data_IF_866647835550
#
_entry.id   IF_866647835550
#
_cell.length_a   1.000
_cell.length_b   1.000
_cell.length_c   1.000
_cell.angle_alpha   90.00
_cell.angle_beta   90.00
_cell.angle_gamma   90.00
#
_symmetry.space_group_name_H-M   'P 1'
#
loop_
_entity.id
_entity.type
_entity.pdbx_description
1 polymer ?
#
# COMPACT_ATOMS: atom_id res chain seq x y z
N UNK A 1 -57.45 -34.02 -45.36
CA UNK A 1 -57.96 -34.73 -44.63
C UNK A 1 -56.77 -34.52 -43.37
N UNK A 2 -58.07 -33.77 -42.46
CA UNK A 2 -58.20 -33.75 -41.21
C UNK A 2 -56.50 -33.02 -39.95
N UNK A 3 -57.02 -31.98 -39.66
CA UNK A 3 -57.77 -31.71 -38.03
C UNK A 3 -56.97 -32.46 -36.89
N UNK A 4 -56.99 -31.67 -35.89
CA UNK A 4 -56.91 -31.68 -34.70
C UNK A 4 -56.64 -30.22 -33.93
N UNK A 5 -57.56 -29.37 -33.85
CA UNK A 5 -57.55 -28.45 -32.09
C UNK A 5 -56.96 -28.65 -31.16
N UNK A 6 -56.75 -27.55 -30.51
CA UNK A 6 -57.02 -27.57 -29.06
C UNK A 6 -56.94 -26.10 -28.45
N UNK A 7 -57.89 -25.19 -28.54
CA UNK A 7 -58.71 -24.42 -27.98
C UNK A 7 -58.67 -24.67 -26.13
N UNK A 8 -58.54 -23.76 -25.86
CA UNK A 8 -58.77 -23.32 -24.79
C UNK A 8 -58.18 -21.80 -24.00
N UNK A 9 -58.66 -20.37 -24.06
CA UNK A 9 -59.79 -20.19 -23.33
C UNK A 9 -59.99 -19.04 -22.52
N UNK A 10 -59.83 -18.13 -22.48
CA UNK A 10 -61.13 -16.88 -21.91
C UNK A 10 -59.61 -15.98 -20.62
N UNK A 11 -59.37 -14.79 -20.17
CA UNK A 11 -60.80 -13.80 -20.25
C UNK A 11 -59.88 -12.59 -20.63
N UNK A 12 -60.47 -11.30 -21.12
CA UNK A 12 -62.08 -10.62 -21.08
C UNK A 12 -61.75 -9.42 -20.37
N UNK A 13 -60.97 -8.57 -21.38
CA UNK A 13 -61.86 -7.32 -20.76
C UNK A 13 -61.87 -5.98 -22.10
N UNK A 14 -62.61 -6.06 -22.68
CA UNK A 14 -63.11 -4.48 -23.65
C UNK A 14 -63.76 -3.38 -22.90
N UNK A 15 -62.84 -2.31 -22.61
CA UNK A 15 -63.77 -1.12 -21.97
C UNK A 15 -63.64 -0.43 -23.32
N UNK A 16 -64.52 0.07 -23.99
CA UNK A 16 -64.73 1.16 -25.14
C UNK A 16 -64.74 1.72 -24.73
N UNK A 17 -63.76 2.64 -25.43
CA UNK A 17 -63.50 4.47 -24.94
C UNK A 17 -65.18 5.22 -26.12
N UNK A 18 -66.33 5.55 -25.31
CA UNK A 18 -66.88 6.49 -25.88
C UNK A 18 -65.88 7.78 -25.78
N UNK A 19 -65.34 8.25 -27.13
CA UNK A 19 -64.76 9.75 -27.17
C UNK A 19 -65.60 10.25 -28.09
N UNK A 20 -66.62 11.36 -27.84
CA UNK A 20 -67.04 12.24 -28.94
C UNK A 20 -66.10 12.42 -30.15
N UNK A 21 -66.54 12.58 -31.38
CA UNK A 21 -65.98 13.24 -32.38
C UNK A 21 -66.50 14.62 -32.56
N UNK A 22 -65.43 15.25 -31.87
CA UNK A 22 -65.47 16.85 -31.88
C UNK A 22 -64.86 16.99 -33.02
N UNK A 23 -65.54 17.19 -34.13
CA UNK A 23 -65.44 17.92 -36.05
C UNK A 23 -64.01 19.30 -35.78
N UNK A 24 -63.14 18.68 -36.13
CA UNK A 24 -61.95 19.03 -36.29
C UNK A 24 -62.41 20.05 -37.85
N UNK A 25 -62.30 20.94 -37.69
CA UNK A 25 -62.11 22.04 -39.15
C UNK A 25 -60.97 21.72 -39.76
N UNK A 26 -61.11 21.60 -41.02
CA UNK A 26 -60.19 21.16 -42.59
C UNK A 26 -59.24 22.61 -42.35
N UNK A 27 -58.33 22.50 -42.02
CA UNK A 27 -57.20 23.43 -41.48
C UNK A 27 -57.04 24.59 -42.29
N UNK A 28 -57.33 23.83 -44.02
CA UNK A 28 -57.05 24.35 -44.89
C UNK A 28 -57.66 25.60 -45.47
N UNK A 29 -59.10 25.72 -45.02
CA UNK A 29 -59.68 26.55 -45.69
C UNK A 29 -59.40 28.34 -44.54
N UNK A 30 -58.95 27.80 -43.64
CA UNK A 30 -58.09 29.15 -42.78
C UNK A 30 -57.25 29.68 -43.56
N UNK A 31 -56.09 29.18 -43.99
CA UNK A 31 -54.62 29.79 -44.44
C UNK A 31 -55.24 30.57 -45.91
N UNK A 32 -56.55 29.79 -46.76
CA UNK A 32 -57.13 30.99 -47.80
C UNK A 32 -57.53 31.81 -47.35
N UNK A 33 -58.35 31.76 -46.36
CA UNK A 33 -59.21 33.08 -45.64
C UNK A 33 -57.78 34.18 -45.40
N UNK A 34 -56.86 33.78 -44.18
CA UNK A 34 -55.53 34.56 -44.00
C UNK A 34 -54.79 35.31 -45.28
N UNK A 35 -55.24 35.00 -46.42
CA UNK A 35 -54.11 34.84 -47.86
C UNK A 35 -52.54 34.58 -47.37
N UNK A 36 -52.31 33.42 -46.50
CA UNK A 36 -51.38 32.95 -47.07
C UNK A 36 -51.45 31.55 -47.45
N UNK A 37 -49.89 31.65 -48.42
CA UNK A 37 -49.95 30.56 -49.31
C UNK A 37 -49.29 28.97 -48.43
N UNK A 38 -49.66 28.42 -49.04
CA UNK A 38 -48.80 27.21 -48.36
C UNK A 38 -47.72 26.56 -48.51
N UNK A 39 -46.59 27.62 -49.08
CA UNK A 39 -45.26 27.88 -49.06
C UNK A 39 -44.77 28.46 -47.84
N UNK A 40 -45.84 28.90 -47.34
CA UNK A 40 -45.06 30.31 -46.22
C UNK A 40 -44.99 29.18 -44.92
N UNK A 41 -43.69 29.42 -44.88
CA UNK A 41 -43.57 29.10 -43.21
C UNK A 41 -44.11 29.55 -42.06
N UNK A 42 -44.51 28.65 -41.19
CA UNK A 42 -45.69 28.33 -40.36
C UNK A 42 -45.65 29.37 -39.52
N UNK A 43 -46.03 30.41 -39.46
CA UNK A 43 -45.87 31.43 -38.19
C UNK A 43 -45.23 30.84 -36.46
N UNK A 44 -46.13 29.90 -36.49
CA UNK A 44 -46.13 28.97 -34.94
C UNK A 44 -44.83 28.63 -34.59
N UNK A 45 -43.58 28.20 -35.69
CA UNK A 45 -42.74 27.55 -35.55
C UNK A 45 -41.65 28.99 -34.88
N UNK A 46 -41.86 29.81 -35.31
CA UNK A 46 -40.29 30.96 -34.72
C UNK A 46 -40.79 31.46 -34.07
N UNK A 47 -42.13 31.74 -33.37
CA UNK A 47 -42.45 32.19 -31.48
C UNK A 47 -42.60 31.58 -31.41
N UNK A 48 -41.77 31.08 -29.63
CA UNK A 48 -41.47 30.54 -28.46
C UNK A 48 -42.85 29.89 -27.82
N UNK A 49 -43.84 31.05 -27.90
CA UNK A 49 -44.79 31.44 -26.93
C UNK A 49 -46.44 31.25 -27.45
N UNK A 50 -46.41 30.89 -28.73
CA UNK A 50 -47.60 30.77 -28.74
C UNK A 50 -48.66 29.88 -28.43
N UNK A 51 -50.10 30.50 -28.33
CA UNK A 51 -51.07 30.35 -27.47
C UNK A 51 -52.00 28.67 -28.16
N UNK A 52 -51.26 27.96 -29.07
CA UNK A 52 -51.93 26.91 -29.36
C UNK A 52 -50.59 26.10 -29.73
N UNK A 53 -49.77 26.60 -29.94
CA UNK A 53 -48.29 25.35 -30.30
C UNK A 53 -48.38 23.88 -29.41
N UNK A 54 -48.88 22.68 -30.16
CA UNK A 54 -49.37 21.77 -30.24
C UNK A 54 -47.94 20.94 -28.98
N UNK A 55 -48.46 19.98 -28.43
CA UNK A 55 -47.58 19.29 -27.38
C UNK A 55 -46.57 18.19 -27.92
N UNK A 56 -47.31 18.14 -29.18
CA UNK A 56 -46.05 17.19 -29.79
C UNK A 56 -45.19 17.82 -30.31
N UNK A 57 -44.80 19.09 -30.26
CA UNK A 57 -43.96 19.90 -30.79
C UNK A 57 -42.73 20.03 -30.16
N UNK A 58 -43.45 19.79 -28.10
CA UNK A 58 -42.30 20.47 -27.50
C UNK A 58 -41.71 18.89 -27.00
N UNK A 59 -42.62 18.08 -27.34
CA UNK A 59 -41.77 16.63 -27.35
C UNK A 59 -41.00 16.36 -27.93
N UNK A 60 -40.85 16.44 -29.36
CA UNK A 60 -39.66 16.56 -30.10
C UNK A 60 -38.39 17.15 -30.27
N UNK A 61 -38.51 18.73 -29.12
CA UNK A 61 -37.62 19.70 -29.20
C UNK A 61 -36.75 18.84 -28.26
N UNK A 62 -37.95 18.52 -26.65
CA UNK A 62 -37.06 18.04 -25.77
C UNK A 62 -36.19 16.51 -26.04
N UNK A 63 -36.97 15.83 -26.44
CA UNK A 63 -35.75 14.41 -27.10
C UNK A 63 -34.90 14.55 -27.57
N UNK A 64 -35.08 15.68 -29.00
CA UNK A 64 -33.86 16.53 -29.73
C UNK A 64 -32.66 16.80 -28.64
N UNK A 65 -32.94 17.07 -27.64
CA UNK A 65 -32.79 18.27 -26.79
C UNK A 65 -31.92 17.16 -25.49
N UNK A 66 -32.72 16.31 -24.81
CA UNK A 66 -32.23 14.85 -24.74
C UNK A 66 -31.24 13.99 -25.27
N UNK A 67 -31.51 14.06 -26.24
CA UNK A 67 -30.44 12.75 -27.25
C UNK A 67 -29.07 13.19 -27.45
N UNK A 68 -28.90 14.81 -27.29
CA UNK A 68 -27.54 15.48 -27.39
C UNK A 68 -26.86 15.70 -25.92
N UNK A 69 -27.49 16.00 -24.96
CA UNK A 69 -27.07 16.08 -23.92
C UNK A 69 -27.06 14.52 -23.16
N UNK A 70 -27.45 13.41 -23.12
CA UNK A 70 -27.49 11.95 -22.75
C UNK A 70 -26.01 11.73 -23.39
N UNK A 71 -25.88 11.54 -24.44
CA UNK A 71 -24.93 11.18 -25.51
C UNK A 71 -23.63 11.47 -25.02
N UNK A 72 -23.40 12.95 -24.61
CA UNK A 72 -22.36 13.59 -23.86
C UNK A 72 -21.97 13.14 -22.67
N UNK A 73 -22.89 13.22 -21.60
CA UNK A 73 -23.27 12.80 -20.24
C UNK A 73 -22.75 11.01 -20.22
N UNK A 74 -23.31 9.98 -20.70
CA UNK A 74 -22.72 8.67 -20.90
C UNK A 74 -21.28 8.48 -21.35
N UNK A 75 -20.95 9.58 -22.11
CA UNK A 75 -19.20 9.11 -22.79
C UNK A 75 -18.34 9.75 -21.77
N UNK A 76 -18.66 10.96 -21.39
CA UNK A 76 -17.90 11.77 -19.93
C UNK A 76 -18.06 10.10 -18.98
N UNK A 77 -18.78 9.68 -18.46
CA UNK A 77 -19.41 8.77 -17.11
C UNK A 77 -18.53 7.59 -17.67
N UNK A 78 -18.26 7.06 -18.87
CA UNK A 78 -17.81 5.63 -19.06
C UNK A 78 -16.33 5.72 -19.06
N UNK A 79 -15.74 7.11 -20.02
CA UNK A 79 -14.16 7.14 -19.71
C UNK A 79 -13.73 7.69 -18.41
N UNK A 80 -14.46 8.06 -17.53
CA UNK A 80 -14.15 8.28 -16.22
C UNK A 80 -14.06 6.98 -15.35
N UNK A 81 -14.87 6.13 -16.00
CA UNK A 81 -15.23 4.61 -14.74
C UNK A 81 -13.73 4.12 -15.68
N UNK A 82 -13.71 3.67 -17.00
CA UNK A 82 -12.02 3.32 -17.76
C UNK A 82 -10.84 3.97 -16.45
N UNK A 83 -10.90 5.39 -16.23
CA UNK A 83 -9.84 5.89 -15.92
C UNK A 83 -9.46 5.49 -14.16
N UNK A 84 -10.73 5.58 -13.31
CA UNK A 84 -10.81 4.67 -12.36
C UNK A 84 -10.56 3.46 -12.28
N UNK A 85 -10.96 2.68 -13.08
CA UNK A 85 -10.72 1.16 -13.68
C UNK A 85 -9.17 1.07 -13.71
N UNK A 86 -8.44 1.59 -14.39
CA UNK A 86 -6.98 1.88 -14.81
C UNK A 86 -6.14 2.21 -13.61
N UNK A 87 -6.78 2.84 -12.71
CA UNK A 87 -6.06 3.38 -11.61
C UNK A 87 -6.07 2.04 -10.68
N UNK A 88 -7.05 1.10 -10.49
CA UNK A 88 -7.39 0.01 -9.50
C UNK A 88 -6.29 -0.84 -10.05
N UNK A 89 -5.98 -0.88 -11.39
CA UNK A 89 -5.30 -2.34 -12.18
C UNK A 89 -3.96 -1.75 -11.95
N UNK A 90 -3.53 -0.77 -11.74
CA UNK A 90 -2.03 -0.26 -11.72
C UNK A 90 -1.67 0.00 -10.45
N UNK A 91 -2.82 0.13 -9.09
CA UNK A 91 -2.30 -0.20 -7.83
C UNK A 91 -2.36 -1.50 -7.56
N UNK A 92 -3.15 -2.18 -7.88
CA UNK A 92 -3.48 -3.96 -7.72
C UNK A 92 -2.09 -4.47 -8.31
N UNK A 93 -0.99 -4.09 -9.22
CA UNK A 93 -0.32 -4.63 -10.45
C UNK A 93 1.38 -4.30 -9.14
N UNK A 94 0.65 -3.04 -8.55
CA UNK A 94 1.99 -2.30 -7.93
C UNK A 94 1.78 -3.19 -6.59
N UNK A 95 1.20 -3.24 -6.01
CA UNK A 95 0.94 -4.57 -4.75
C UNK A 95 1.39 -5.80 -5.20
N UNK A 96 1.18 -6.13 -6.05
CA UNK A 96 1.56 -7.70 -6.67
C UNK A 96 3.02 -7.57 -6.92
N UNK A 97 3.66 -6.35 -7.43
CA UNK A 97 4.93 -6.21 -7.83
C UNK A 97 5.31 -6.02 -6.38
N UNK A 98 5.36 -5.61 -5.07
CA UNK A 98 5.60 -5.43 -4.02
C UNK A 98 5.22 -6.88 -3.45
N UNK A 99 4.42 -7.68 -3.42
CA UNK A 99 4.74 -8.68 -2.62
C UNK A 99 5.38 -9.86 -3.59
N UNK A 100 5.86 -9.94 -4.69
CA UNK A 100 6.98 -10.76 -5.23
C UNK A 100 8.26 -9.96 -5.00
N UNK A 101 8.67 -9.04 -4.98
CA UNK A 101 9.92 -8.22 -4.16
C UNK A 101 10.42 -7.90 -5.63
N UNK A 102 9.67 -7.71 -6.31
CA UNK A 102 10.10 -6.62 -7.78
C UNK A 102 10.25 -5.35 -7.55
N UNK A 103 10.69 -4.90 -7.15
CA UNK A 103 10.96 -3.42 -6.36
C UNK A 103 11.03 -2.42 -7.56
N UNK A 104 11.71 -2.74 -8.53
CA UNK A 104 11.96 -1.86 -9.74
C UNK A 104 10.84 -1.28 -10.58
N UNK A 105 10.14 -2.62 -10.39
CA UNK A 105 8.80 -2.35 -11.53
C UNK A 105 8.07 -2.10 -10.37
N UNK A 106 8.16 -2.32 -9.32
CA UNK A 106 6.93 -1.94 -8.11
C UNK A 106 6.69 0.22 -8.18
N UNK A 107 8.43 0.28 -8.25
CA UNK A 107 8.75 1.65 -8.65
C UNK A 107 8.16 2.16 -9.50
N UNK A 108 8.55 1.77 -10.79
CA UNK A 108 8.21 2.11 -12.38
C UNK A 108 6.48 1.98 -12.39
N UNK A 109 5.56 1.40 -11.78
CA UNK A 109 4.05 0.95 -12.21
C UNK A 109 3.45 2.28 -10.59
N UNK A 110 4.57 2.80 -9.53
CA UNK A 110 4.18 3.47 -9.00
C UNK A 110 3.79 5.16 -9.50
N UNK A 111 5.58 5.35 -10.01
CA UNK A 111 5.49 6.61 -10.83
C UNK A 111 4.79 6.63 -11.67
N UNK A 112 4.22 5.80 -12.68
CA UNK A 112 2.71 5.67 -13.75
C UNK A 112 1.95 6.28 -12.37
N UNK A 113 1.22 5.34 -11.68
CA UNK A 113 0.36 5.88 -10.78
C UNK A 113 0.10 7.57 -10.41
N UNK A 114 1.23 8.28 -9.78
CA UNK A 114 1.64 9.30 -9.70
C UNK A 114 1.54 10.44 -11.02
N UNK A 115 1.50 10.23 -11.93
CA UNK A 115 1.42 10.77 -13.07
C UNK A 115 -0.03 10.87 -13.62
N UNK A 116 -0.78 9.85 -13.49
CA UNK A 116 -2.06 9.84 -13.85
C UNK A 116 -3.26 11.21 -13.16
N UNK A 117 -3.29 11.59 -14.13
CA UNK A 117 -4.75 12.80 -13.85
C UNK A 117 -6.07 12.19 -13.79
N UNK A 118 -7.02 11.36 -13.39
CA UNK A 118 -8.12 10.91 -13.25
C UNK A 118 -8.78 12.30 -12.90
N UNK A 119 -9.88 12.40 -13.93
CA UNK A 119 -10.51 13.99 -13.71
C UNK A 119 -10.04 15.17 -13.58
N UNK A 120 -8.57 15.40 -14.30
CA UNK A 120 -7.93 16.17 -14.27
C UNK A 120 -7.40 16.51 -13.25
N UNK A 121 -7.40 16.47 -12.18
CA UNK A 121 -6.79 16.51 -10.71
C UNK A 121 -5.67 15.51 -10.46
N UNK A 122 -4.78 16.17 -9.66
CA UNK A 122 -3.69 15.42 -9.63
C UNK A 122 -3.97 14.42 -8.74
N UNK A 123 -3.62 13.00 -8.36
CA UNK A 123 -3.77 11.98 -7.00
C UNK A 123 -3.89 12.38 -5.98
N UNK A 124 -4.46 12.50 -4.74
CA UNK A 124 -4.12 13.15 -3.52
C UNK A 124 -3.36 11.81 -2.82
N UNK A 125 -1.56 11.41 -2.93
CA UNK A 125 -0.96 10.56 -2.12
C UNK A 125 -1.45 10.14 -0.74
N UNK A 126 -2.73 10.83 0.33
CA UNK A 126 -3.12 10.47 1.17
C UNK A 126 -3.98 8.74 0.82
N UNK A 127 -4.76 9.02 -0.32
CA UNK A 127 -5.39 7.98 -0.89
C UNK A 127 -4.68 6.65 -1.08
N UNK A 128 -6.25 5.62 -1.17
CA UNK A 128 -5.22 4.72 -1.85
C UNK A 128 -4.47 4.23 -1.39
N UNK A 129 -3.71 3.94 0.41
CA UNK A 129 -2.41 3.63 0.68
C UNK A 129 -1.07 4.34 -0.03
N UNK A 130 -1.48 5.51 -0.94
CA UNK A 130 -0.16 5.33 -1.68
C UNK A 130 0.97 5.84 -1.16
N UNK A 131 1.11 6.74 0.19
CA UNK A 131 1.95 7.16 1.18
C UNK A 131 2.74 6.13 1.56
N UNK A 132 1.83 5.08 1.53
CA UNK A 132 1.99 3.66 2.50
C UNK A 132 3.38 2.67 1.27
N UNK A 133 2.95 2.50 0.30
CA UNK A 133 3.00 1.70 -1.11
C UNK A 133 4.67 2.49 -1.48
N UNK A 134 4.39 4.22 -1.49
CA UNK A 134 5.42 4.91 -1.71
C UNK A 134 6.67 5.02 -0.49
N UNK A 135 6.25 4.38 0.84
CA UNK A 135 6.97 4.07 1.82
C UNK A 135 7.89 3.17 2.39
N UNK A 136 6.89 1.86 1.81
CA UNK A 136 7.24 0.96 1.67
C UNK A 136 8.10 0.35 0.57
N UNK A 137 8.28 0.80 -0.96
CA UNK A 137 8.98 1.11 -2.32
C UNK A 137 10.47 1.48 -1.81
N UNK A 138 10.43 2.62 -1.12
CA UNK A 138 11.67 3.52 -0.62
C UNK A 138 12.43 2.73 0.81
N UNK A 139 11.65 2.06 1.50
CA UNK A 139 12.31 0.90 2.59
C UNK A 139 12.90 0.20 1.63
N UNK A 140 12.41 -0.86 0.54
CA UNK A 140 12.71 -2.04 -0.29
C UNK A 140 14.25 -1.46 -1.12
N UNK A 141 14.20 -0.64 -1.64
CA UNK A 141 15.12 -0.16 -3.11
C UNK A 141 16.47 -0.23 -3.11
N UNK A 142 17.08 0.21 -1.71
CA UNK A 142 18.78 0.37 -1.68
C UNK A 142 18.81 -1.38 -1.38
N UNK A 143 18.35 -2.34 -0.90
CA UNK A 143 18.23 -3.46 -0.40
C UNK A 143 18.58 -3.92 -2.35
N UNK A 144 17.87 -3.97 -2.97
CA UNK A 144 17.41 -4.76 -4.40
C UNK A 144 19.06 -4.66 -5.05
N UNK A 145 19.62 -3.08 -5.10
CA UNK A 145 20.97 -2.55 -5.19
C UNK A 145 22.12 -3.84 -5.14
N UNK A 146 22.25 -3.58 -3.47
CA UNK A 146 23.10 -4.12 -2.43
C UNK A 146 23.18 -5.76 -3.05
N UNK A 147 22.13 -6.25 -3.00
CA UNK A 147 22.13 -7.75 -3.65
C UNK A 147 22.66 -7.60 -4.83
N UNK A 148 22.30 -7.09 -5.76
CA UNK A 148 23.00 -7.45 -7.17
C UNK A 148 24.18 -7.06 -7.06
N UNK A 149 24.56 -5.88 -6.39
CA UNK A 149 26.33 -5.52 -6.48
C UNK A 149 27.12 -7.13 -5.83
N UNK A 150 26.55 -7.07 -4.58
CA UNK A 150 27.07 -8.75 -3.91
C UNK A 150 26.95 -10.11 -4.69
N UNK A 151 25.96 -9.80 -6.16
CA UNK A 151 25.70 -10.87 -6.70
C UNK A 151 26.68 -11.04 -8.17
N UNK A 152 27.01 -10.30 -8.26
CA UNK A 152 28.40 -9.86 -9.19
C UNK A 152 29.71 -9.72 -8.83
N UNK A 153 29.67 -9.80 -7.55
CA UNK A 153 31.06 -9.63 -6.90
C UNK A 153 31.37 -11.35 -6.12
N UNK A 154 30.60 -11.87 -5.58
CA UNK A 154 30.29 -12.88 -5.51
C UNK A 154 30.31 -14.10 -6.23
N UNK A 155 30.89 -14.30 -7.47
CA UNK A 155 30.21 -15.56 -8.45
C UNK A 155 29.66 -16.55 -8.03
N UNK A 156 28.52 -16.24 -8.24
CA UNK A 156 27.36 -17.61 -8.36
C UNK A 156 28.10 -18.76 -7.18
N UNK A 157 27.83 -18.58 -6.14
CA UNK A 157 27.47 -19.75 -4.96
C UNK A 157 26.25 -19.14 -3.88
N UNK A 158 25.41 -20.07 -3.60
CA UNK A 158 24.26 -19.82 -3.14
C UNK A 158 22.83 -18.83 -3.48
N UNK A 159 22.37 -19.13 -4.09
CA UNK A 159 20.61 -18.51 -4.26
C UNK A 159 20.08 -19.02 -2.68
N UNK A 160 20.41 -18.48 -1.51
CA UNK A 160 19.93 -18.44 -0.70
C UNK A 160 18.63 -17.40 -0.50
N UNK A 161 17.13 -17.43 -1.24
CA UNK A 161 16.19 -16.75 -1.53
C UNK A 161 16.07 -16.05 0.40
N UNK A 162 16.68 -14.96 0.20
CA UNK A 162 16.72 -13.67 1.04
C UNK A 162 15.28 -13.47 1.23
N UNK A 163 14.81 -13.88 2.17
CA UNK A 163 13.23 -13.35 2.70
C UNK A 163 13.24 -11.95 2.52
N UNK A 164 12.13 -11.45 1.70
CA UNK A 164 12.09 -9.91 2.07
C UNK A 164 13.00 -8.96 3.00
N UNK A 165 13.64 -8.70 2.74
CA UNK A 165 14.78 -8.06 3.87
C UNK A 165 14.36 -6.98 4.72
N UNK A 166 12.54 -7.04 5.01
CA UNK A 166 12.63 -5.68 5.61
C UNK A 166 13.52 -5.06 6.70
N UNK A 167 13.82 -4.27 6.80
CA UNK A 167 14.54 -3.46 8.02
C UNK A 167 15.79 -3.42 7.71
N UNK A 168 16.55 -2.43 6.59
CA UNK A 168 18.19 -1.98 6.55
C UNK A 168 17.68 -0.54 7.33
N UNK A 169 18.74 -0.01 7.99
CA UNK A 169 19.07 1.06 8.51
C UNK A 169 19.47 2.07 7.04
N UNK A 170 20.38 1.44 5.85
CA UNK A 170 20.50 2.43 4.83
C UNK A 170 19.73 3.30 4.45
N UNK A 171 18.42 2.74 4.29
CA UNK A 171 17.24 3.49 3.20
C UNK A 171 16.29 4.54 3.99
N UNK A 172 16.77 4.26 5.72
CA UNK A 172 15.88 5.31 6.89
C UNK A 172 16.08 7.02 6.27
N UNK A 173 16.88 7.39 6.08
CA UNK A 173 17.48 8.89 5.64
C UNK A 173 16.33 9.21 4.63
N UNK A 174 16.13 8.71 3.41
CA UNK A 174 15.20 9.14 2.14
C UNK A 174 13.56 8.88 3.04
N UNK A 175 13.37 7.87 3.72
CA UNK A 175 12.24 7.23 4.51
C UNK A 175 11.64 8.86 5.15
N UNK A 176 13.13 9.17 5.79
CA UNK A 176 13.17 10.42 6.44
C UNK A 176 12.21 11.35 5.83
N UNK A 177 13.19 11.71 4.90
CA UNK A 177 12.66 12.81 3.75
C UNK A 177 11.97 12.95 3.57
N UNK A 178 10.95 11.71 2.54
CA UNK A 178 9.55 11.29 2.49
C UNK A 178 9.08 11.72 2.98
N UNK A 179 8.73 11.38 4.79
CA UNK A 179 7.55 11.51 4.95
C UNK A 179 7.91 12.94 5.51
N UNK A 180 8.67 13.47 6.07
CA UNK A 180 9.19 15.02 6.25
C UNK A 180 8.55 16.10 5.12
N UNK A 181 8.18 15.52 4.21
CA UNK A 181 8.29 16.12 2.92
C UNK A 181 6.46 16.33 3.19
N UNK A 182 6.32 15.05 3.26
CA UNK A 182 4.12 14.63 3.95
C UNK A 182 3.53 15.66 4.99
N UNK A 183 4.73 15.58 5.55
CA UNK A 183 4.33 16.29 7.50
C UNK A 183 4.39 18.01 6.78
N UNK A 184 4.96 18.16 6.18
CA UNK A 184 5.09 20.08 5.85
C UNK A 184 3.87 19.87 5.22
N UNK A 185 3.48 18.72 4.42
CA UNK A 185 2.46 19.05 3.03
C UNK A 185 1.28 19.34 3.66
N UNK A 186 1.30 18.35 4.13
CA UNK A 186 -0.45 17.89 5.44
C UNK A 186 -0.62 17.94 6.35
N UNK A 187 0.05 19.68 7.15
CA UNK A 187 -0.09 19.77 8.35
C UNK A 187 -1.46 19.03 9.39
N UNK A 188 -2.00 19.17 10.58
CA UNK A 188 -3.02 18.66 11.13
C UNK A 188 -3.88 19.85 10.88
N UNK A 189 -5.30 19.82 9.98
CA UNK A 189 -6.17 20.50 10.52
C UNK A 189 -7.19 20.15 11.49
N UNK A 190 -7.27 20.75 12.43
CA UNK A 190 -8.20 20.90 13.75
C UNK A 190 -9.95 20.27 13.31
N UNK A 191 -10.02 21.22 11.90
CA UNK A 191 -11.61 20.97 11.18
C UNK A 191 -11.70 19.84 11.05
N UNK A 192 -10.68 18.96 10.63
CA UNK A 192 -10.94 17.59 9.75
C UNK A 192 -9.83 16.74 10.26
N UNK A 193 -10.74 16.28 11.73
CA UNK A 193 -9.70 15.54 12.58
C UNK A 193 -9.83 13.78 11.73
N UNK A 194 -10.50 13.76 10.95
CA UNK A 194 -10.55 12.23 10.16
C UNK A 194 -9.61 12.16 8.74
N UNK A 195 -9.56 12.95 8.73
CA UNK A 195 -8.24 13.33 7.01
C UNK A 195 -7.06 12.35 7.50
N UNK A 196 -6.06 11.97 6.94
CA UNK A 196 -4.82 11.46 7.17
C UNK A 196 -4.08 12.72 7.00
N UNK A 197 -3.43 12.91 8.47
CA UNK A 197 -2.52 14.14 8.50
C UNK A 197 -1.07 14.32 8.77
N UNK A 198 -0.81 15.22 9.19
CA UNK A 198 0.77 15.15 10.51
C UNK A 198 1.14 14.04 11.29
N UNK A 199 -0.34 14.02 11.93
CA UNK A 199 -0.20 12.84 13.25
C UNK A 199 0.27 11.68 12.40
N UNK A 200 -0.46 10.94 11.40
CA UNK A 200 -0.68 9.78 11.14
C UNK A 200 0.50 9.46 10.25
N UNK A 201 1.33 10.48 9.70
CA UNK A 201 2.88 10.57 8.92
C UNK A 201 3.86 10.08 10.18
N UNK A 202 4.02 11.11 11.41
CA UNK A 202 4.61 10.86 12.11
C UNK A 202 4.74 9.25 13.03
N UNK A 203 3.26 9.02 13.06
CA UNK A 203 2.82 7.38 13.80
C UNK A 203 3.85 6.85 12.53
N UNK A 204 3.43 6.90 11.65
CA UNK A 204 4.10 5.42 10.54
C UNK A 204 5.57 5.50 10.18
N UNK A 205 5.86 7.07 10.48
CA UNK A 205 7.68 7.31 10.70
C UNK A 205 8.17 7.02 11.50
N UNK A 206 7.35 6.94 12.86
CA UNK A 206 7.91 6.49 14.05
C UNK A 206 8.25 4.80 14.15
N UNK A 207 7.11 4.50 14.21
CA UNK A 207 6.85 2.82 13.45
C UNK A 207 7.55 2.26 12.58
N UNK A 208 7.98 2.81 11.79
CA UNK A 208 8.99 2.26 10.72
C UNK A 208 9.91 2.28 10.90
N UNK A 209 10.99 3.11 11.77
CA UNK A 209 11.88 3.54 12.23
C UNK A 209 12.24 2.48 13.64
N UNK A 210 10.86 2.31 14.29
CA UNK A 210 11.11 1.37 15.39
C UNK A 210 11.03 -0.17 14.72
N UNK A 211 10.25 -0.76 13.96
CA UNK A 211 10.40 -1.69 13.32
C UNK A 211 11.79 -1.97 12.46
N UNK A 212 12.63 -1.02 12.08
CA UNK A 212 13.84 -1.41 11.24
C UNK A 212 14.84 -1.48 12.33
N UNK A 213 14.84 -0.60 13.61
CA UNK A 213 15.60 -1.20 14.42
C UNK A 213 15.60 -2.34 15.26
N UNK A 214 14.41 -2.84 15.36
CA UNK A 214 14.20 -3.95 15.84
C UNK A 214 14.70 -5.16 14.97
N UNK A 215 13.87 -5.24 13.77
CA UNK A 215 14.48 -5.81 12.66
C UNK A 215 16.29 -6.40 12.38
N UNK A 216 16.76 -4.89 13.05
CA UNK A 216 18.20 -5.37 12.63
C UNK A 216 18.93 -5.66 13.92
N UNK A 217 18.25 -5.03 15.17
CA UNK A 217 18.21 -6.43 16.57
C UNK A 217 18.25 -7.52 16.61
N UNK A 218 17.22 -8.22 15.81
CA UNK A 218 17.28 -9.46 15.76
C UNK A 218 17.70 -10.48 14.83
N UNK A 219 18.08 -9.57 13.67
CA UNK A 219 19.18 -10.05 12.88
C UNK A 219 20.85 -10.08 12.73
N UNK A 220 20.94 -8.96 13.82
CA UNK A 220 22.32 -9.19 14.70
C UNK A 220 22.62 -10.23 15.53
N UNK A 221 21.65 -10.65 16.31
CA UNK A 221 21.18 -11.89 17.64
C UNK A 221 21.62 -12.72 16.20
N UNK A 222 20.79 -13.39 15.51
CA UNK A 222 20.56 -14.17 14.94
C UNK A 222 21.55 -14.27 14.24
N UNK A 223 23.02 -13.89 13.57
CA UNK A 223 24.18 -14.02 12.75
C UNK A 223 24.49 -14.20 13.29
N UNK A 224 24.87 -13.52 14.81
CA UNK A 224 25.95 -13.87 15.76
C UNK A 224 25.91 -15.42 16.52
N UNK A 225 24.62 -15.61 16.63
CA UNK A 225 24.21 -17.13 17.09
C UNK A 225 24.58 -18.23 15.85
N UNK A 226 24.58 -18.03 15.02
CA UNK A 226 24.84 -18.74 13.30
C UNK A 226 26.86 -18.88 13.51
N UNK A 227 27.12 -17.78 13.60
CA UNK A 227 28.85 -17.97 13.52
C UNK A 227 29.50 -18.46 14.67
N UNK A 228 28.75 -18.17 15.72
CA UNK A 228 29.05 -19.23 17.09
C UNK A 228 28.80 -20.74 17.05
N UNK A 229 27.76 -20.73 16.54
CA UNK A 229 27.42 -22.00 15.79
C UNK A 229 28.47 -22.98 14.83
N UNK A 230 29.10 -22.49 13.95
CA UNK A 230 30.18 -22.38 12.74
C UNK A 230 31.40 -22.99 13.42
N UNK A 231 31.32 -22.02 14.44
CA UNK A 231 32.95 -21.97 14.94
C UNK A 231 32.99 -23.13 16.36
N UNK A 232 32.15 -23.79 16.94
CA UNK A 232 31.90 -24.65 17.54
C UNK A 232 31.90 -25.78 16.89
N UNK A 233 31.00 -25.81 15.75
CA UNK A 233 30.89 -27.13 14.46
C UNK A 233 32.21 -27.98 14.07
N UNK A 234 33.33 -26.91 14.26
CA UNK A 234 34.97 -27.49 13.48
C UNK A 234 35.09 -27.93 14.50
N UNK A 235 35.25 -27.65 15.84
CA UNK A 235 36.09 -28.63 16.56
C UNK A 235 35.66 -30.06 17.03
N UNK A 236 34.52 -30.32 16.53
CA UNK A 236 33.97 -31.36 17.17
C UNK A 236 34.48 -32.93 15.86
N UNK A 237 34.61 -32.11 14.67
CA UNK A 237 35.60 -33.34 13.63
C UNK A 237 36.79 -33.79 13.81
N UNK A 238 37.46 -33.31 14.40
CA UNK A 238 39.55 -33.98 15.29
C UNK A 238 39.24 -34.67 15.62
N UNK A 239 38.46 -35.10 16.68
CA UNK A 239 38.69 -36.14 18.01
C UNK A 239 37.93 -37.24 17.42
N UNK A 240 37.11 -37.59 16.47
CA UNK A 240 36.35 -38.74 15.82
C UNK A 240 37.61 -39.92 15.29
N UNK A 241 38.56 -39.67 14.71
CA UNK A 241 39.82 -40.31 14.27
C UNK A 241 40.44 -41.34 15.17
N UNK A 242 40.54 -41.29 16.69
CA UNK A 242 41.09 -42.36 17.63
C UNK A 242 40.32 -42.92 18.28
N UNK A 243 39.54 -43.66 17.60
CA UNK A 243 39.58 -44.55 18.54
C UNK A 243 38.86 -45.95 17.79
N UNK A 244 40.73 -46.74 17.89
CA UNK A 244 40.69 -48.25 17.04
C UNK A 244 41.63 -48.42 17.72
N UNK A 245 41.16 -49.94 19.09
CA UNK A 245 41.86 -51.15 19.02
C UNK A 245 43.04 -50.96 20.88
N UNK A 246 42.65 -51.89 21.80
CA UNK A 246 43.51 -51.77 22.72
C UNK A 246 44.37 -52.69 22.57
N UNK A 247 45.57 -52.62 23.24
CA UNK A 247 46.45 -53.34 23.94
C UNK A 247 48.00 -53.07 24.57
N UNK A 248 48.64 -53.17 25.56
CA UNK A 248 49.67 -53.55 26.15
C UNK A 248 50.82 -52.60 25.70
N UNK A 249 51.72 -52.17 27.04
CA UNK A 249 52.24 -52.35 28.05
C UNK A 249 52.81 -50.79 28.96
N UNK A 250 52.76 -51.25 30.26
CA UNK A 250 53.36 -50.76 31.06
C UNK A 250 54.68 -49.28 30.95
N UNK A 251 54.46 -48.12 31.41
CA UNK A 251 55.41 -47.10 32.22
C UNK A 251 55.04 -46.42 32.55
N UNK A 252 54.91 -46.34 34.37
CA UNK A 252 54.89 -45.07 35.01
C UNK A 252 55.60 -43.37 34.44
N UNK A 253 54.78 -42.74 34.95
CA UNK A 253 55.67 -40.86 34.52
C UNK A 253 54.45 -40.10 34.21
N UNK A 254 54.13 -39.95 35.81
CA UNK A 254 52.93 -38.62 35.13
C UNK A 254 53.76 -37.13 35.00
N UNK A 255 53.12 -36.41 34.17
CA UNK A 255 52.84 -35.22 34.58
C UNK A 255 51.60 -35.01 33.71
N UNK A 256 50.26 -34.25 34.18
CA UNK A 256 49.30 -34.05 32.75
C UNK A 256 49.85 -32.32 32.96
N UNK A 257 50.05 -31.96 31.55
CA UNK A 257 50.87 -30.53 31.48
C UNK A 257 50.42 -30.76 29.55
N UNK A 258 48.86 -30.89 29.44
CA UNK A 258 48.54 -30.60 28.39
C UNK A 258 46.70 -30.30 28.08
N UNK A 259 46.49 -29.34 29.01
CA UNK A 259 44.95 -29.06 29.09
C UNK A 259 44.93 -27.28 29.14
N UNK A 260 45.68 -26.89 29.01
CA UNK A 260 45.61 -24.95 29.06
C UNK A 260 45.52 -24.48 27.86
N UNK A 261 45.73 -24.92 26.68
CA UNK A 261 45.79 -24.14 25.22
C UNK A 261 44.03 -24.02 25.09
N UNK A 262 43.03 -25.16 25.18
CA UNK A 262 42.00 -25.25 24.54
C UNK A 262 41.22 -24.34 25.66
N UNK A 263 40.85 -24.02 26.74
CA UNK A 263 40.42 -23.06 27.87
C UNK A 263 40.75 -21.64 27.81
N UNK A 264 41.81 -21.22 26.66
CA UNK A 264 42.24 -19.87 26.71
C UNK A 264 41.28 -19.31 25.41
N UNK A 265 41.44 -20.05 24.41
CA UNK A 265 40.86 -20.15 23.06
C UNK A 265 39.34 -19.68 23.25
N UNK A 266 38.83 -20.62 23.85
CA UNK A 266 37.03 -20.59 24.46
C UNK A 266 37.52 -19.80 25.45
N UNK A 267 37.61 -18.97 26.67
CA UNK A 267 37.24 -17.38 26.65
C UNK A 267 37.71 -16.30 26.53
N UNK A 268 38.54 -16.58 25.06
CA UNK A 268 38.64 -15.21 24.55
C UNK A 268 37.25 -14.88 23.53
N UNK A 269 36.82 -16.27 22.89
CA UNK A 269 35.32 -16.35 22.12
C UNK A 269 34.65 -16.02 22.76
N UNK A 270 34.18 -16.56 24.02
CA UNK A 270 33.45 -16.27 24.50
C UNK A 270 33.53 -14.67 24.97
N UNK A 271 34.08 -14.06 25.71
CA UNK A 271 34.47 -12.48 25.87
C UNK A 271 34.03 -11.65 24.77
N UNK A 272 34.59 -12.34 23.17
CA UNK A 272 34.45 -11.57 22.15
C UNK A 272 32.86 -11.66 21.64
N UNK A 273 31.95 -12.88 21.81
CA UNK A 273 30.79 -13.06 21.82
C UNK A 273 29.89 -11.78 22.20
N UNK A 274 30.42 -11.81 23.49
CA UNK A 274 29.65 -11.00 24.95
C UNK A 274 29.73 -10.02 24.39
N UNK A 275 30.91 -9.03 23.98
CA UNK A 275 31.26 -7.90 23.49
C UNK A 275 30.55 -7.32 22.43
N UNK A 276 30.35 -8.55 21.05
CA UNK A 276 29.39 -7.87 20.14
C UNK A 276 28.67 -8.17 19.60
N UNK A 277 27.60 -9.30 21.38
CA UNK A 277 26.16 -8.87 21.47
C UNK A 277 26.02 -7.38 22.26
N UNK A 278 27.14 -7.14 23.55
CA UNK A 278 26.74 -5.42 23.90
C UNK A 278 26.58 -4.34 22.84
N UNK A 279 27.66 -4.51 21.64
CA UNK A 279 27.51 -3.77 20.91
C UNK A 279 26.11 -3.66 19.96
N UNK A 280 25.32 -4.49 19.62
CA UNK A 280 24.27 -4.89 18.98
C UNK A 280 23.35 -3.98 19.84
N UNK A 281 23.53 -4.42 21.39
CA UNK A 281 22.69 -3.79 22.56
C UNK A 281 22.68 -2.65 22.59
N UNK A 282 23.87 -2.09 22.77
CA UNK A 282 24.60 -1.06 22.43
C UNK A 282 23.78 0.25 21.78
N UNK A 283 23.75 -0.46 20.32
CA UNK A 283 23.19 0.83 19.23
C UNK A 283 21.72 0.56 19.07
N UNK A 284 21.22 -0.45 18.96
CA UNK A 284 19.75 -1.03 19.63
C UNK A 284 19.17 0.06 20.58
N UNK A 285 19.57 0.33 21.63
CA UNK A 285 19.48 1.60 22.95
C UNK A 285 19.62 2.71 22.36
N UNK A 286 20.90 2.59 21.70
CA UNK A 286 20.56 4.67 21.31
C UNK A 286 19.95 5.11 20.45
N UNK A 287 19.55 4.08 19.61
CA UNK A 287 17.86 4.20 18.44
C UNK A 287 16.87 4.27 19.28
N UNK A 288 16.24 3.33 20.25
CA UNK A 288 15.38 3.57 20.82
C UNK A 288 15.06 4.57 21.71
N UNK A 289 16.52 5.20 22.48
CA UNK A 289 16.32 6.39 22.99
C UNK A 289 16.17 7.70 22.09
N UNK A 290 16.42 7.82 21.26
CA UNK A 290 16.42 8.86 19.95
C UNK A 290 14.91 9.06 19.62
N UNK A 291 14.21 7.72 19.25
CA UNK A 291 13.01 7.58 19.20
C UNK A 291 12.47 8.23 20.54
N UNK A 292 12.30 7.44 21.36
CA UNK A 292 11.91 8.12 22.56
C UNK A 292 11.56 9.93 23.10
N UNK A 293 12.67 10.33 22.61
CA UNK A 293 13.03 11.76 22.73
C UNK A 293 12.09 12.85 22.27
N UNK A 294 12.06 11.72 20.74
CA UNK A 294 11.14 12.61 19.46
C UNK A 294 9.50 12.07 20.09
N UNK A 295 9.49 11.40 20.50
CA UNK A 295 8.19 11.04 20.82
C UNK A 295 7.49 11.78 21.93
N UNK A 296 8.54 11.86 23.06
CA UNK A 296 8.10 12.93 24.01
C UNK A 296 7.92 14.46 23.87
N UNK A 297 8.82 14.90 23.14
CA UNK A 297 8.76 16.12 22.36
C UNK A 297 7.13 16.22 21.33
N UNK A 298 6.96 15.45 20.77
CA UNK A 298 5.43 15.50 20.38
C UNK A 298 4.32 14.98 21.00
N UNK A 299 4.32 14.50 21.64
CA UNK A 299 3.48 13.99 22.98
C UNK A 299 3.09 15.07 24.22
N UNK A 300 4.26 16.21 23.88
CA UNK A 300 4.23 17.96 24.80
C UNK A 300 3.47 18.65 24.33
N UNK A 301 2.72 18.46 23.03
CA UNK A 301 2.38 18.97 21.35
C UNK A 301 1.15 18.31 21.62
N UNK A 302 0.01 19.61 21.00
CA UNK A 302 -1.32 19.32 20.85
C UNK A 302 -1.24 19.32 18.77
N UNK A 303 -1.92 18.21 18.09
CA UNK A 303 -2.99 17.32 18.95
C UNK A 303 -2.16 15.90 19.24
N UNK A 304 -1.26 15.65 19.43
CA UNK A 304 -0.32 14.25 20.14
C UNK A 304 -0.47 13.91 21.27
N UNK A 305 -0.63 14.59 21.95
CA UNK A 305 -0.88 14.19 23.21
C UNK A 305 -2.38 13.87 24.06
N UNK A 306 -3.58 13.41 23.01
CA UNK A 306 -4.61 12.60 23.11
C UNK A 306 -4.43 11.57 22.23
N UNK A 307 -4.13 11.56 21.32
CA UNK A 307 -3.81 10.05 20.41
C UNK A 307 -3.34 8.68 21.62
N UNK A 308 -3.91 7.89 21.55
CA UNK A 308 -3.66 6.65 22.31
C UNK A 308 -2.54 6.30 21.23
N UNK A 309 -2.66 5.86 20.45
CA UNK A 309 -1.18 5.02 19.44
C UNK A 309 -0.01 5.74 19.77
N UNK A 310 0.00 6.72 20.06
CA UNK A 310 1.25 7.82 20.69
C UNK A 310 2.07 7.37 21.93
N UNK A 311 0.95 7.08 22.79
CA UNK A 311 1.36 6.80 23.88
C UNK A 311 1.42 5.53 24.28
N UNK A 312 0.78 4.81 23.44
CA UNK A 312 1.48 3.47 23.05
C UNK A 312 2.67 3.15 22.78
N UNK A 313 2.79 3.97 21.48
CA UNK A 313 4.24 3.73 20.95
C UNK A 313 5.50 4.59 21.93
N UNK A 314 4.49 5.40 22.73
CA UNK A 314 5.90 5.72 23.95
C UNK A 314 5.95 4.59 25.28
N UNK A 315 5.38 4.04 25.38
CA UNK A 315 5.10 2.90 26.60
C UNK A 315 5.52 1.56 26.16
N UNK A 316 5.92 1.05 24.97
CA UNK A 316 6.56 -0.04 23.81
C UNK A 316 7.94 0.48 23.77
N UNK A 317 8.28 1.83 23.51
CA UNK A 317 9.82 1.87 23.44
C UNK A 317 10.58 2.50 24.70
N UNK A 318 9.51 2.65 25.63
CA UNK A 318 10.50 2.95 27.17
C UNK A 318 10.49 1.30 27.46
N UNK A 319 9.32 0.75 27.54
CA UNK A 319 9.77 -0.69 28.08
C UNK A 319 10.91 -1.82 27.22
N UNK A 320 11.01 -2.15 25.82
CA UNK A 320 12.03 -2.18 24.87
C UNK A 320 13.52 -1.81 25.91
N UNK A 321 13.44 -0.15 26.01
CA UNK A 321 14.55 0.57 26.45
C UNK A 321 14.84 -0.64 27.82
N UNK A 322 13.90 -0.64 28.74
CA UNK A 322 13.90 -1.31 29.99
C UNK A 322 15.11 -2.91 29.63
N UNK A 323 13.97 -3.04 29.07
CA UNK A 323 14.35 -4.81 28.63
C UNK A 323 15.63 -5.00 28.59
N UNK A 324 16.11 -4.12 27.23
CA UNK A 324 17.14 -4.20 26.95
C UNK A 324 18.78 -4.10 27.95
N UNK A 325 18.30 -2.55 28.84
CA UNK A 325 19.24 -2.25 29.56
C UNK A 325 19.32 -3.50 31.13
N UNK A 326 18.34 -4.10 31.20
CA UNK A 326 18.68 -5.54 32.04
C UNK A 326 19.25 -6.39 31.85
N UNK A 327 18.73 -6.70 30.34
CA UNK A 327 20.27 -7.98 29.67
C UNK A 327 21.06 -7.35 30.00
N UNK A 328 21.93 -6.38 29.61
CA UNK A 328 23.20 -5.69 29.78
C UNK A 328 23.66 -5.52 31.16
N UNK A 329 22.64 -5.20 31.89
CA UNK A 329 23.10 -5.30 33.56
C UNK A 329 23.22 -7.01 34.39
N UNK A 330 22.59 -7.74 33.66
CA UNK A 330 22.69 -9.25 34.16
C UNK A 330 24.14 -10.33 33.37
N UNK A 331 25.24 -9.31 32.69
CA UNK A 331 26.30 -10.28 32.32
C UNK A 331 27.93 -9.55 33.49
#
# INVERSE_FOLDING_TARGET
MNLEQSLYGSEGTSHARYSRSFIQPRSDVQFVVAGVSEADENPRSSVKQFPHRGLEDLEKQERKYQSESENGKQKSSLREDDRKGHLDVLLRATEQFLAQGEIAKAAKAFGIVLQLRPRAETIDIRLHHLWAIGSEILLRQREQLKEIDQQLMTGGHGIQMAAPRWGSSSNMNELKSYFEILIRQYAYDHKVPHKLSAVDFWLALLSCELSTIYAEHVRGIAHLEAETRLQHGDSTRHDAVLSSSPNTNESLGGRSDFEAVDSGLQYETKMDWANQREAICQRTLSGLRDINQRTEKLVDQLPYSKNEIFLQLREITSLLSIDLSLLHSST
#
